data_IF_802789040480
#
_entry.id   IF_802789040480
#
_cell.length_a   1.000
_cell.length_b   1.000
_cell.length_c   1.000
_cell.angle_alpha   90.00
_cell.angle_beta   90.00
_cell.angle_gamma   90.00
#
_symmetry.space_group_name_H-M   'P 1'
#
loop_
_entity.id
_entity.type
_entity.pdbx_description
1 polymer ?
#
# COMPACT_ATOMS: atom_id res chain seq x y z
N UNK A 1 37.01 -4.81 -30.75
CA UNK A 1 36.43 -5.39 -29.86
C UNK A 1 34.72 -5.51 -30.06
N UNK A 2 34.40 -6.49 -30.79
CA UNK A 2 32.95 -6.52 -30.94
C UNK A 2 32.43 -7.13 -30.02
N UNK A 3 31.49 -6.61 -29.22
CA UNK A 3 30.33 -7.08 -28.26
C UNK A 3 29.39 -7.73 -29.07
N UNK A 4 29.44 -9.02 -29.19
CA UNK A 4 28.42 -9.92 -29.33
C UNK A 4 27.34 -10.06 -28.55
N UNK A 5 26.50 -9.24 -28.74
CA UNK A 5 24.92 -9.49 -28.18
C UNK A 5 24.43 -10.67 -28.78
N UNK A 6 24.06 -11.85 -27.35
CA UNK A 6 23.96 -12.70 -27.54
C UNK A 6 22.28 -12.96 -27.25
N UNK A 7 21.24 -13.15 -28.07
CA UNK A 7 19.80 -13.04 -27.96
C UNK A 7 20.04 -14.86 -27.38
N UNK A 8 19.31 -14.69 -26.49
CA UNK A 8 18.93 -15.93 -25.70
C UNK A 8 17.19 -15.68 -25.75
N UNK A 9 16.87 -17.21 -26.85
CA UNK A 9 15.27 -16.81 -27.43
C UNK A 9 14.50 -17.44 -26.25
N UNK A 10 13.90 -16.60 -25.18
CA UNK A 10 13.15 -17.33 -24.15
C UNK A 10 11.77 -17.97 -24.82
N UNK A 11 12.32 -19.28 -24.50
CA UNK A 11 11.15 -20.21 -24.99
C UNK A 11 9.64 -20.25 -24.76
N UNK A 12 9.61 -19.78 -23.40
CA UNK A 12 7.95 -19.26 -22.68
C UNK A 12 8.14 -17.94 -21.99
N UNK A 13 7.09 -17.15 -22.90
CA UNK A 13 6.85 -15.96 -22.01
C UNK A 13 6.21 -15.60 -20.98
N UNK A 14 6.95 -14.87 -19.90
CA UNK A 14 6.23 -14.80 -19.15
C UNK A 14 4.50 -14.87 -19.10
N UNK A 15 4.39 -13.49 -19.62
CA UNK A 15 2.91 -13.37 -20.04
C UNK A 15 2.02 -14.24 -20.61
N UNK A 16 2.42 -15.59 -20.76
CA UNK A 16 1.42 -16.85 -21.17
C UNK A 16 1.49 -17.37 -19.97
N UNK A 17 2.83 -17.24 -19.20
CA UNK A 17 2.61 -18.10 -17.76
C UNK A 17 1.44 -17.95 -17.11
N UNK A 18 1.63 -16.40 -16.91
CA UNK A 18 0.79 -15.46 -16.17
C UNK A 18 -0.44 -15.96 -16.26
N UNK A 19 -1.15 -15.47 -17.78
CA UNK A 19 -2.47 -15.43 -18.23
C UNK A 19 -2.60 -17.25 -18.01
N UNK A 20 -2.55 -18.22 -18.49
CA UNK A 20 -2.64 -19.84 -18.18
C UNK A 20 -3.02 -20.19 -16.50
N UNK A 21 -2.34 -19.24 -15.67
CA UNK A 21 -1.82 -19.38 -14.02
C UNK A 21 -3.16 -18.87 -13.62
N UNK A 22 -3.42 -17.47 -14.14
CA UNK A 22 -4.42 -16.59 -13.34
C UNK A 22 -6.05 -17.25 -13.72
N UNK A 23 -6.14 -18.11 -15.06
CA UNK A 23 -7.31 -19.04 -15.12
C UNK A 23 -7.51 -19.83 -14.48
N UNK A 24 -6.43 -20.54 -13.71
CA UNK A 24 -6.80 -21.15 -12.34
C UNK A 24 -7.35 -20.42 -11.26
N UNK A 25 -6.21 -19.50 -10.78
CA UNK A 25 -6.74 -18.80 -9.49
C UNK A 25 -6.15 -17.25 -10.37
N UNK A 26 -6.90 -16.20 -9.84
CA UNK A 26 -6.79 -14.93 -10.34
C UNK A 26 -5.78 -14.12 -9.83
N UNK A 27 -5.14 -14.09 -8.71
CA UNK A 27 -3.67 -14.38 -8.11
C UNK A 27 -2.85 -14.71 -8.63
N UNK A 28 -2.65 -15.92 -8.92
CA UNK A 28 -1.24 -16.61 -9.46
C UNK A 28 -0.63 -16.23 -10.62
N UNK A 29 0.66 -15.54 -10.09
CA UNK A 29 1.56 -14.62 -11.19
C UNK A 29 2.88 -15.73 -10.94
N UNK A 30 3.78 -15.74 -11.81
CA UNK A 30 5.43 -15.80 -11.73
C UNK A 30 6.05 -15.10 -10.79
N UNK A 31 6.30 -13.75 -11.22
CA UNK A 31 7.34 -12.50 -10.85
C UNK A 31 5.83 -11.27 -10.67
N UNK A 32 4.61 -11.07 -11.08
CA UNK A 32 4.10 -10.18 -10.69
C UNK A 32 3.21 -9.80 -9.46
N UNK A 33 3.16 -8.60 -8.56
CA UNK A 33 2.61 -9.14 -7.57
C UNK A 33 1.38 -8.83 -7.70
N UNK A 34 0.36 -9.69 -7.65
CA UNK A 34 -1.19 -9.48 -7.86
C UNK A 34 -1.53 -9.93 -5.93
N UNK A 35 -2.73 -8.79 -6.35
CA UNK A 35 -3.51 -8.92 -4.51
C UNK A 35 -5.33 -8.92 -5.02
N UNK A 36 -5.54 -10.08 -4.29
CA UNK A 36 -7.19 -9.41 -3.94
C UNK A 36 -7.41 -8.68 -3.81
N UNK A 37 -8.41 -8.10 -3.72
CA UNK A 37 -8.99 -6.89 -2.80
C UNK A 37 -10.04 -7.80 -1.68
N UNK A 38 -9.58 -7.68 -0.98
CA UNK A 38 -10.71 -8.42 0.38
C UNK A 38 -11.54 -7.51 1.21
N UNK A 39 -10.83 -6.34 1.38
CA UNK A 39 -12.41 -5.70 2.32
C UNK A 39 -12.03 -3.91 1.61
N UNK A 40 -13.43 -3.23 1.70
CA UNK A 40 -13.41 -1.86 1.39
C UNK A 40 -14.27 -1.23 2.60
N UNK A 41 -13.91 0.07 2.62
CA UNK A 41 -14.36 0.82 3.67
C UNK A 41 -13.80 2.22 3.68
N UNK A 42 -15.24 2.71 3.43
CA UNK A 42 -14.91 4.85 3.50
C UNK A 42 -14.43 4.99 5.18
N UNK A 43 -13.57 6.04 5.55
CA UNK A 43 -12.88 6.46 6.26
C UNK A 43 -13.64 7.41 6.66
N UNK A 44 -13.67 8.49 5.53
CA UNK A 44 -14.82 9.82 5.41
C UNK A 44 -15.37 9.74 4.02
N UNK A 45 -15.64 10.86 4.19
CA UNK A 45 -16.64 11.06 2.60
C UNK A 45 -15.57 11.21 1.58
N UNK A 46 -14.40 11.39 1.52
CA UNK A 46 -13.50 11.00 0.12
C UNK A 46 -12.14 10.60 0.41
N UNK A 47 -12.05 9.51 1.80
CA UNK A 47 -11.16 8.10 2.38
C UNK A 47 -11.43 7.53 2.08
N UNK A 48 -11.09 6.14 1.28
CA UNK A 48 -11.25 5.22 1.47
C UNK A 48 -9.81 3.87 2.07
N UNK A 49 -10.39 3.55 2.81
CA UNK A 49 -9.19 2.10 3.14
C UNK A 49 -9.82 1.06 1.97
N UNK A 50 -8.87 0.54 1.23
CA UNK A 50 -8.93 -0.76 0.85
C UNK A 50 -7.59 -1.91 1.04
N UNK A 51 -8.44 -2.94 1.51
CA UNK A 51 -7.56 -3.99 2.32
C UNK A 51 -7.60 -5.08 0.94
N UNK A 52 -6.21 -5.46 0.93
CA UNK A 52 -5.35 -6.43 -0.12
C UNK A 52 -4.59 -7.21 0.26
N UNK A 53 -4.63 -9.08 -0.16
CA UNK A 53 -4.02 -9.96 0.43
C UNK A 53 -3.22 -10.09 -0.79
N UNK A 54 -2.32 -9.61 -0.99
CA UNK A 54 -0.81 -9.84 -1.91
C UNK A 54 -0.83 -11.31 -1.75
N UNK A 55 0.29 -11.75 -3.03
CA UNK A 55 -0.38 -13.38 -3.76
C UNK A 55 1.33 -13.44 -2.82
N UNK A 56 2.22 -14.50 -3.23
CA UNK A 56 3.41 -15.36 -2.45
C UNK A 56 4.51 -14.06 -3.10
N UNK A 57 4.16 -13.33 -4.04
CA UNK A 57 5.84 -12.73 -4.72
C UNK A 57 5.81 -11.05 -4.20
N UNK A 58 4.99 -11.02 -2.91
CA UNK A 58 5.38 -9.87 -2.13
C UNK A 58 5.70 -10.14 -0.90
N UNK A 59 7.34 -9.56 -0.85
CA UNK A 59 7.82 -9.41 0.39
C UNK A 59 7.51 -8.77 1.28
N UNK A 60 6.97 -9.11 2.13
CA UNK A 60 7.19 -8.28 3.70
C UNK A 60 8.28 -8.29 4.49
N UNK A 61 8.92 -9.08 4.45
CA UNK A 61 10.65 -8.80 5.37
C UNK A 61 11.09 -7.68 5.08
N UNK A 62 11.03 -6.46 3.94
CA UNK A 62 12.07 -5.52 3.87
C UNK A 62 10.99 -3.81 4.25
N UNK A 63 9.54 -4.59 4.47
CA UNK A 63 8.21 -3.63 4.68
C UNK A 63 8.75 -2.62 5.98
N UNK A 64 8.54 -1.50 5.66
CA UNK A 64 8.65 -0.50 6.66
C UNK A 64 7.54 0.45 6.87
N UNK A 65 7.17 0.81 8.13
CA UNK A 65 6.25 1.55 8.66
C UNK A 65 6.29 3.20 7.48
N UNK A 66 5.37 4.16 6.73
CA UNK A 66 5.54 4.86 6.01
C UNK A 66 5.68 4.67 4.61
N UNK A 67 6.08 3.71 4.01
CA UNK A 67 6.56 2.89 2.72
C UNK A 67 4.84 2.88 2.47
N UNK A 68 5.01 2.69 0.80
CA UNK A 68 3.99 2.54 -0.81
C UNK A 68 4.02 1.81 -0.90
N UNK A 69 3.13 1.66 -1.64
CA UNK A 69 3.12 0.62 -3.04
C UNK A 69 2.58 1.12 -4.06
N UNK A 70 3.00 1.17 -5.33
CA UNK A 70 2.06 1.77 -6.66
C UNK A 70 1.26 0.56 -7.40
N UNK A 71 -0.21 0.84 -7.03
CA UNK A 71 -1.23 0.27 -7.52
C UNK A 71 -1.61 0.36 -8.67
N UNK A 72 -2.21 -0.48 -9.93
CA UNK A 72 -2.03 -0.68 -10.95
C UNK A 72 -3.40 -0.37 -11.13
N UNK A 73 -4.62 0.05 -11.94
CA UNK A 73 -5.54 -0.04 -12.48
C UNK A 73 -5.97 0.10 -14.00
N UNK A 74 -7.12 -0.55 -14.76
CA UNK A 74 -6.76 -0.63 -16.28
C UNK A 74 -8.19 0.43 -16.22
N UNK A 75 -7.94 1.27 -16.31
CA UNK A 75 -9.38 2.14 -16.86
C UNK A 75 -9.14 2.26 -18.96
N UNK A 76 -10.17 2.01 -19.39
CA UNK A 76 -10.44 2.07 -21.18
C UNK A 76 -9.18 1.37 -21.38
N UNK A 77 -8.51 0.25 -20.96
CA UNK A 77 -7.93 -0.25 -21.50
C UNK A 77 -6.06 0.03 -21.27
N UNK A 78 -5.85 0.95 -20.72
CA UNK A 78 -4.67 1.64 -20.73
C UNK A 78 -4.74 1.49 -18.79
N UNK A 79 -3.61 0.70 -18.63
CA UNK A 79 -2.84 0.91 -17.21
C UNK A 79 -2.52 1.83 -16.15
N UNK A 80 -2.95 2.51 -15.45
CA UNK A 80 -2.62 3.50 -14.97
C UNK A 80 -2.32 3.03 -13.52
N UNK A 81 -1.19 3.78 -12.94
CA UNK A 81 -0.40 3.41 -11.79
C UNK A 81 -0.65 4.61 -10.51
N UNK A 82 -0.84 4.46 -10.08
CA UNK A 82 -0.57 5.54 -8.46
C UNK A 82 -0.36 4.91 -7.14
N UNK A 83 0.83 5.70 -5.83
CA UNK A 83 1.16 5.35 -5.26
C UNK A 83 0.20 5.63 -4.12
N UNK A 84 0.09 4.38 -3.27
CA UNK A 84 -0.94 4.50 -1.77
C UNK A 84 -0.08 4.37 -0.95
N UNK A 85 0.16 5.20 0.45
CA UNK A 85 0.56 4.71 1.83
C UNK A 85 0.15 2.97 2.53
N UNK A 86 0.91 2.24 2.69
CA UNK A 86 0.68 1.34 3.22
C UNK A 86 -0.03 1.75 4.49
N UNK A 87 -1.30 1.74 5.32
CA UNK A 87 -1.83 2.18 7.07
C UNK A 87 -0.85 1.17 7.93
N UNK A 88 -1.01 0.17 7.80
CA UNK A 88 -0.43 -1.45 8.43
C UNK A 88 -0.36 -2.55 7.57
N UNK A 89 -0.08 -3.29 8.13
CA UNK A 89 -0.51 -4.78 7.46
C UNK A 89 -1.27 -5.99 8.60
N UNK A 90 -2.29 -6.57 8.18
CA UNK A 90 -3.05 -7.42 9.21
C UNK A 90 -2.17 -8.90 9.54
N UNK A 91 -2.31 -9.30 10.69
CA UNK A 91 -1.96 -10.82 10.91
C UNK A 91 -2.55 -11.34 9.63
N UNK A 92 -3.26 -11.58 9.21
CA UNK A 92 -3.49 -12.60 7.71
C UNK A 92 -2.59 -12.35 6.93
N UNK A 93 -1.80 -10.99 6.75
CA UNK A 93 -0.79 -10.76 5.67
C UNK A 93 -1.20 -10.06 5.05
N UNK A 94 -2.42 -9.66 5.09
CA UNK A 94 -2.91 -7.99 4.40
C UNK A 94 -2.76 -6.96 4.40
N UNK A 95 -2.27 -6.41 3.30
CA UNK A 95 -1.92 -4.99 3.11
C UNK A 95 -3.30 -3.76 3.26
N UNK A 96 -3.19 -2.59 4.15
CA UNK A 96 -4.40 -1.49 4.38
C UNK A 96 -3.94 -0.28 3.93
N UNK A 97 -4.50 -0.14 2.35
CA UNK A 97 -4.54 1.02 1.91
C UNK A 97 -4.70 2.82 2.30
N UNK A 98 -4.44 3.54 2.45
CA UNK A 98 -5.40 4.69 2.46
C UNK A 98 -5.63 5.42 1.11
N UNK A 99 -6.61 6.12 0.64
CA UNK A 99 -6.63 6.60 -0.70
C UNK A 99 -8.12 7.43 -0.66
N UNK A 100 -7.38 8.63 -0.72
CA UNK A 100 -8.25 9.64 -1.35
C UNK A 100 -9.32 9.65 -2.65
N UNK A 101 -10.03 9.37 -2.09
CA UNK A 101 -10.80 9.61 -3.51
C UNK A 101 -11.35 11.09 -4.32
N UNK A 102 -10.42 11.52 -5.11
CA UNK A 102 -10.66 12.53 -5.89
C UNK A 102 -10.66 12.78 -7.48
N UNK A 103 -9.85 12.05 -7.99
CA UNK A 103 -9.33 11.46 -9.59
C UNK A 103 -9.74 10.74 -10.29
N UNK A 104 -9.66 10.38 -11.37
CA UNK A 104 -9.99 9.26 -12.06
C UNK A 104 -9.62 7.57 -11.65
N UNK A 105 -8.38 7.62 -11.07
CA UNK A 105 -7.57 6.75 -10.57
C UNK A 105 -8.29 5.83 -9.45
N UNK A 106 -8.18 7.06 -8.76
CA UNK A 106 -8.69 6.40 -7.42
C UNK A 106 -10.60 6.45 -7.41
N UNK A 107 -10.97 6.96 -8.14
CA UNK A 107 -12.58 6.21 -8.69
C UNK A 107 -12.66 4.95 -8.86
N UNK A 108 -11.72 5.02 -9.96
CA UNK A 108 -11.49 3.59 -10.55
C UNK A 108 -11.49 2.60 -9.49
N UNK A 109 -10.69 2.83 -8.52
CA UNK A 109 -10.07 1.97 -7.64
C UNK A 109 -11.31 1.83 -6.22
N UNK A 110 -12.18 2.57 -6.11
CA UNK A 110 -13.68 2.65 -5.28
C UNK A 110 -14.85 2.00 -5.76
N UNK A 111 -14.65 1.58 -7.36
CA UNK A 111 -15.16 0.61 -7.82
C UNK A 111 -14.78 -0.74 -7.74
N UNK A 112 -13.81 -0.75 -7.38
CA UNK A 112 -13.33 -2.71 -7.21
C UNK A 112 -14.30 -3.08 -6.52
N UNK A 113 -14.40 -4.69 -6.79
CA UNK A 113 -15.33 -5.33 -5.60
C UNK A 113 -14.60 -6.31 -4.68
N UNK A 114 -14.61 -6.78 -3.45
CA UNK A 114 -14.25 -8.12 -2.84
C UNK A 114 -14.00 -8.95 -4.21
N UNK A 115 -13.09 -9.62 -4.29
CA UNK A 115 -12.49 -10.42 -5.01
C UNK A 115 -12.19 -10.11 -6.29
N UNK A 116 -12.11 -8.92 -6.70
CA UNK A 116 -11.18 -7.90 -7.82
C UNK A 116 -9.71 -8.06 -7.33
N UNK A 117 -8.77 -8.56 -8.71
CA UNK A 117 -7.36 -8.88 -8.30
C UNK A 117 -6.81 -7.54 -9.64
N UNK A 118 -5.85 -6.78 -8.45
CA UNK A 118 -4.95 -5.73 -8.92
C UNK A 118 -3.49 -5.85 -8.83
N UNK A 119 -3.11 -5.34 -9.70
CA UNK A 119 -1.33 -5.25 -9.47
C UNK A 119 -0.91 -4.39 -8.77
N UNK A 120 -0.04 -5.03 -7.85
CA UNK A 120 0.88 -3.57 -7.01
C UNK A 120 2.55 -4.10 -6.92
N UNK A 121 3.21 -2.96 -6.52
CA UNK A 121 4.52 -2.95 -6.53
C UNK A 121 4.90 -3.68 -5.53
N UNK A 122 6.50 -4.25 -5.07
CA UNK A 122 6.37 -3.82 -3.98
C UNK A 122 6.80 -2.87 -2.87
N UNK A 123 6.68 -3.06 -1.59
CA UNK A 123 6.62 -1.69 -0.68
C UNK A 123 8.20 -0.90 -0.87
N UNK A 124 7.57 0.23 -1.15
CA UNK A 124 8.86 1.45 -1.64
C UNK A 124 8.51 2.69 -0.68
N UNK A 125 9.58 3.24 -0.47
CA UNK A 125 9.80 4.77 -0.32
C UNK A 125 10.96 5.14 1.03
N UNK A 126 10.84 6.61 1.32
CA UNK A 126 12.42 6.41 2.43
C UNK A 126 11.59 7.31 3.54
N UNK A 127 10.43 7.54 3.48
CA UNK A 127 9.77 7.82 4.27
C UNK A 127 9.34 7.14 5.65
N UNK A 128 10.50 7.20 6.52
CA UNK A 128 10.53 5.64 7.30
C UNK A 128 10.73 6.60 8.63
N UNK A 129 10.81 5.81 9.52
CA UNK A 129 11.60 6.49 11.08
C UNK A 129 12.72 6.25 11.10
N UNK A 130 13.59 7.23 11.24
CA UNK A 130 15.11 6.82 11.87
C UNK A 130 15.03 6.34 13.29
N UNK A 131 16.25 5.24 13.01
CA UNK A 131 16.77 4.17 14.16
C UNK A 131 17.09 5.08 15.23
N UNK A 132 16.39 4.81 16.83
CA UNK A 132 16.76 5.63 17.98
C UNK A 132 15.57 6.13 18.84
N UNK A 133 16.01 6.47 20.17
CA UNK A 133 14.34 6.71 20.63
C UNK A 133 14.29 8.31 21.48
N UNK A 134 15.00 9.33 20.15
CA UNK A 134 14.32 10.49 20.07
C UNK A 134 13.21 10.59 19.90
N UNK A 135 12.90 11.89 20.24
CA UNK A 135 11.56 12.54 20.29
C UNK A 135 11.09 12.38 18.72
N UNK A 136 10.14 12.70 18.48
CA UNK A 136 9.51 12.25 17.10
C UNK A 136 8.50 13.34 16.73
N UNK A 137 7.90 13.85 16.23
CA UNK A 137 7.31 15.32 15.42
C UNK A 137 6.68 14.57 13.89
N UNK A 138 5.35 13.91 14.37
CA UNK A 138 4.72 13.59 13.23
C UNK A 138 3.77 14.78 12.30
N UNK A 139 4.04 15.19 11.12
CA UNK A 139 2.86 16.38 10.62
C UNK A 139 2.70 15.70 9.34
N UNK A 140 1.39 15.67 9.36
CA UNK A 140 0.32 15.24 8.70
C UNK A 140 -1.10 16.41 7.92
N UNK A 141 -1.11 16.62 6.75
CA UNK A 141 -1.78 17.43 5.71
C UNK A 141 -2.92 16.47 5.15
N UNK A 142 -4.33 16.50 5.19
CA UNK A 142 -5.18 15.54 4.00
C UNK A 142 -4.91 13.86 4.14
N UNK A 143 -4.69 13.23 3.23
CA UNK A 143 -4.48 12.26 3.10
C UNK A 143 -2.94 11.66 3.25
N UNK A 144 -2.23 12.79 3.67
CA UNK A 144 -0.51 12.05 4.53
C UNK A 144 -1.11 11.82 5.79
N UNK A 145 -1.68 12.05 6.34
CA UNK A 145 -1.96 10.81 7.56
C UNK A 145 -2.34 9.67 7.66
N UNK A 146 -2.35 8.93 6.90
CA UNK A 146 -2.31 7.43 6.67
C UNK A 146 -0.73 6.65 6.58
N UNK A 147 0.16 7.72 6.23
CA UNK A 147 1.51 7.18 6.38
C UNK A 147 2.01 7.44 7.69
N UNK A 148 1.43 9.05 8.36
CA UNK A 148 1.98 9.28 9.93
C UNK A 148 1.35 8.25 10.74
N UNK A 149 0.11 8.11 10.50
CA UNK A 149 -0.12 6.89 11.63
C UNK A 149 0.51 5.70 11.37
N UNK A 150 0.64 5.14 10.19
CA UNK A 150 1.72 4.26 9.94
C UNK A 150 2.94 4.46 10.88
N UNK A 151 3.88 5.22 10.76
CA UNK A 151 5.00 6.23 11.88
C UNK A 151 4.63 5.89 13.08
N UNK A 152 3.30 6.77 13.54
CA UNK A 152 2.75 6.98 14.78
C UNK A 152 2.69 5.25 15.64
N UNK A 153 2.14 4.34 14.81
CA UNK A 153 2.03 2.80 15.04
C UNK A 153 3.09 2.22 15.73
N UNK A 154 4.81 2.37 14.38
CA UNK A 154 5.95 1.91 14.53
C UNK A 154 6.41 2.69 15.96
N UNK A 155 6.57 4.00 15.97
CA UNK A 155 7.20 4.44 17.15
C UNK A 155 6.72 4.60 18.13
N UNK A 156 5.34 3.82 18.87
CA UNK A 156 4.98 3.49 19.73
C UNK A 156 5.63 2.11 20.34
N UNK A 157 5.31 1.31 19.24
CA UNK A 157 6.11 -0.06 19.25
C UNK A 157 7.64 -0.22 19.77
N UNK A 158 8.29 0.84 19.13
CA UNK A 158 9.72 0.96 19.56
C UNK A 158 9.58 2.04 20.86
N UNK A 159 8.79 2.27 21.44
CA UNK A 159 8.64 2.92 22.65
C UNK A 159 9.57 4.77 22.84
N UNK A 160 9.10 4.94 21.79
CA UNK A 160 9.86 6.94 21.99
C UNK A 160 9.76 7.28 23.16
N UNK A 161 10.23 8.21 23.67
CA UNK A 161 9.83 9.25 25.22
C UNK A 161 8.91 9.84 24.80
N UNK A 162 9.20 10.59 23.38
CA UNK A 162 8.30 11.99 23.30
C UNK A 162 7.84 11.68 21.62
N UNK A 163 6.40 11.77 21.55
CA UNK A 163 5.81 11.37 20.46
C UNK A 163 4.62 13.22 20.47
N UNK A 164 4.87 13.53 19.07
CA UNK A 164 4.34 14.94 19.02
C UNK A 164 3.09 14.39 17.47
N UNK A 165 2.34 14.75 17.65
CA UNK A 165 1.60 14.82 16.02
C UNK A 165 0.63 15.91 15.85
N UNK A 166 0.68 16.35 15.05
CA UNK A 166 0.08 17.61 14.12
C UNK A 166 -0.11 17.40 12.83
N UNK A 167 -1.87 17.16 13.07
CA UNK A 167 -2.77 16.99 12.08
C UNK A 167 -3.45 17.73 11.59
N UNK A 168 -3.41 18.35 10.29
CA UNK A 168 -4.63 19.88 9.40
C UNK A 168 -4.90 18.57 8.56
N UNK A 169 -6.47 18.81 8.63
CA UNK A 169 -7.47 18.34 7.49
C UNK A 169 -8.90 19.34 7.94
N UNK A 170 -9.22 19.25 7.03
CA UNK A 170 -11.10 19.45 7.22
C UNK A 170 -12.17 18.17 7.51
N UNK A 171 -11.35 17.04 7.34
CA UNK A 171 -12.16 15.54 7.55
C UNK A 171 -11.41 14.83 8.97
N UNK A 172 -12.23 14.54 9.66
CA UNK A 172 -11.88 13.76 11.15
C UNK A 172 -11.50 12.10 10.55
N UNK A 173 -10.29 12.03 9.95
CA UNK A 173 -9.56 10.98 9.21
C UNK A 173 -9.04 9.72 9.94
N UNK A 174 -9.28 9.22 10.81
CA UNK A 174 -8.57 8.18 12.00
C UNK A 174 -7.78 8.84 13.55
N UNK A 175 -8.82 10.33 13.11
CA UNK A 175 -8.25 11.05 14.61
C UNK A 175 -8.83 10.36 15.65
N UNK A 176 -10.01 9.90 16.17
CA UNK A 176 -10.67 8.63 16.81
C UNK A 176 -9.91 8.33 17.57
N UNK A 177 -8.53 7.36 16.30
CA UNK A 177 -7.70 6.37 16.27
C UNK A 177 -6.84 6.25 16.86
N UNK A 178 -6.30 7.87 16.68
CA UNK A 178 -5.02 8.87 17.20
C UNK A 178 -5.72 9.22 18.67
N UNK A 179 -6.82 10.23 18.67
CA UNK A 179 -7.03 10.48 20.29
C UNK A 179 -6.96 9.33 21.07
N UNK A 180 -7.43 7.87 20.68
CA UNK A 180 -7.73 7.11 21.23
C UNK A 180 -6.11 5.80 22.23
N UNK A 181 -5.44 5.94 20.75
CA UNK A 181 -3.73 5.61 21.24
C UNK A 181 -3.39 7.10 22.33
N UNK A 182 -3.41 8.05 21.78
CA UNK A 182 -2.78 9.63 23.06
C UNK A 182 -3.12 9.11 24.57
N UNK A 183 -4.76 8.40 24.28
CA UNK A 183 -5.02 8.23 26.29
C UNK A 183 -4.47 7.15 26.68
N UNK A 184 -3.82 6.67 25.70
CA UNK A 184 -3.41 4.84 26.40
C UNK A 184 -1.80 5.00 26.70
N UNK A 185 -1.29 5.88 26.17
CA UNK A 185 0.34 6.63 26.23
C UNK A 185 0.27 7.49 27.07
#
# INVERSE_FOLDING_TARGET
>A
MSSKFSYQPHWIREDFVDFILQKIQPTFAWKRVLAAVTAQQMLSTDMLQLTLKPNHNFDFAPLQAGQSVLLTVNIQGVNQQRSYSIIDVTAQGEIRLGIKVQGLVSKAIQQLQVGDCVEISQAQGDFVLHQGRQPAVLIASGSGITAIYALLMQALEQQLDEIYVLYFNRDEVLHQDILALAKQH
#
